data_IF_009683411796
#
_entry.id   IF_009683411796
#
_cell.length_a   1.000
_cell.length_b   1.000
_cell.length_c   1.000
_cell.angle_alpha   90.00
_cell.angle_beta   90.00
_cell.angle_gamma   90.00
#
_symmetry.space_group_name_H-M   'P 1'
#
loop_
_entity.id
_entity.type
_entity.pdbx_description
1 polymer ?
#
# COMPACT_ATOMS: atom_id res chain seq x y z
N UNK A 1 26.40 14.84 14.14
CA UNK A 1 25.30 15.01 12.73
C UNK A 1 24.46 14.39 12.65
N UNK A 2 24.23 13.23 13.76
CA UNK A 2 23.24 12.55 13.03
C UNK A 2 21.86 12.34 13.43
N UNK A 3 22.17 13.06 15.03
CA UNK A 3 20.84 13.79 15.33
C UNK A 3 19.44 14.57 14.34
N UNK A 4 20.52 15.32 13.46
CA UNK A 4 19.79 16.44 12.45
C UNK A 4 19.16 15.76 11.05
N UNK A 5 19.77 14.39 10.99
CA UNK A 5 19.09 13.27 9.91
C UNK A 5 18.22 12.45 10.37
N UNK A 6 18.11 12.07 11.57
CA UNK A 6 16.88 11.17 12.18
C UNK A 6 15.67 11.87 12.17
N UNK A 7 15.99 13.53 12.62
CA UNK A 7 14.40 14.39 12.47
C UNK A 7 13.93 14.83 11.15
N UNK A 8 15.00 15.01 10.28
CA UNK A 8 14.61 15.53 8.58
C UNK A 8 13.89 14.12 8.30
N UNK A 9 14.39 12.63 8.44
CA UNK A 9 14.02 11.24 8.44
C UNK A 9 11.94 11.46 9.19
N UNK A 10 12.32 11.61 10.12
CA UNK A 10 10.73 11.66 10.30
C UNK A 10 9.89 12.48 10.32
N UNK A 11 10.13 13.80 9.68
CA UNK A 11 9.69 14.97 9.19
C UNK A 11 8.58 14.29 8.08
N UNK A 12 10.01 14.37 7.26
CA UNK A 12 9.83 13.46 5.77
C UNK A 12 8.39 12.45 5.89
N UNK A 13 8.59 11.26 7.17
CA UNK A 13 7.66 10.43 7.17
C UNK A 13 6.12 10.86 7.89
N UNK A 14 6.36 11.55 8.53
CA UNK A 14 4.79 12.24 9.04
C UNK A 14 4.23 13.24 8.11
N UNK A 15 5.23 13.86 7.12
CA UNK A 15 4.27 14.56 5.74
C UNK A 15 3.67 13.22 4.85
N UNK A 16 4.42 12.55 4.80
CA UNK A 16 3.75 11.65 3.80
C UNK A 16 3.08 10.90 4.44
N UNK A 17 2.41 10.67 5.66
CA UNK A 17 1.21 10.41 6.52
C UNK A 17 0.08 11.22 6.68
N UNK A 18 0.54 12.21 6.84
CA UNK A 18 -0.33 13.34 6.64
C UNK A 18 -0.84 13.71 5.33
N UNK A 19 -0.09 13.82 4.02
CA UNK A 19 -0.57 13.61 2.42
C UNK A 19 -1.41 12.51 2.11
N UNK A 20 -1.45 11.39 2.91
CA UNK A 20 -2.16 10.29 2.82
C UNK A 20 -3.71 10.00 3.37
N UNK A 21 -3.74 10.66 4.73
CA UNK A 21 -4.73 11.04 5.15
C UNK A 21 -5.82 12.23 4.46
N UNK A 22 -4.66 13.36 3.99
CA UNK A 22 -5.75 13.92 3.86
C UNK A 22 -6.02 13.85 1.62
N UNK A 23 -5.89 12.31 1.05
CA UNK A 23 -6.29 11.97 0.07
C UNK A 23 -7.66 10.89 0.25
N UNK A 24 -7.68 10.88 1.65
CA UNK A 24 -9.13 9.79 2.04
C UNK A 24 -8.37 8.58 2.52
N UNK A 25 -6.81 7.96 2.55
CA UNK A 25 -6.92 6.90 2.32
C UNK A 25 -6.20 6.18 4.05
N UNK A 26 -6.89 5.45 4.49
CA UNK A 26 -6.62 4.33 5.61
C UNK A 26 -5.91 3.04 5.22
N UNK A 27 -5.18 3.32 6.29
CA UNK A 27 -4.17 2.12 6.64
C UNK A 27 -4.55 1.23 7.18
N UNK A 28 -4.64 0.04 7.01
CA UNK A 28 -5.41 -0.93 7.26
C UNK A 28 -4.12 -2.44 7.32
N UNK A 29 -4.14 -3.29 8.48
CA UNK A 29 -3.55 -4.26 8.79
C UNK A 29 -4.37 -5.36 8.59
N UNK A 30 -3.68 -6.36 8.09
CA UNK A 30 -4.29 -7.64 7.77
C UNK A 30 -3.50 -8.72 7.77
N UNK A 31 -3.60 -9.90 8.41
CA UNK A 31 -3.16 -11.02 7.76
C UNK A 31 -3.86 -11.90 6.68
N UNK A 32 -2.40 -12.28 5.62
CA UNK A 32 -2.49 -12.41 4.84
C UNK A 32 -2.09 -14.15 4.94
N UNK A 33 -2.03 -15.20 3.74
CA UNK A 33 -1.10 -16.57 3.83
C UNK A 33 0.08 -16.31 3.25
N UNK A 34 1.04 -17.01 4.09
CA UNK A 34 2.22 -16.76 3.48
C UNK A 34 2.54 -16.63 1.89
N UNK A 35 1.97 -17.80 1.40
CA UNK A 35 1.56 -17.71 -0.54
C UNK A 35 1.56 -16.30 -1.02
N UNK A 36 0.79 -15.89 -0.63
CA UNK A 36 0.19 -14.77 -0.88
C UNK A 36 1.19 -13.17 -1.09
N UNK A 37 1.80 -13.22 0.40
CA UNK A 37 2.68 -12.50 0.99
C UNK A 37 4.18 -12.38 -0.06
N UNK A 38 4.11 -13.99 -0.42
CA UNK A 38 5.53 -13.76 -1.65
C UNK A 38 4.98 -13.42 -2.72
N UNK A 39 3.90 -13.83 -3.58
CA UNK A 39 3.02 -13.67 -5.06
C UNK A 39 3.55 -11.66 -4.77
N UNK A 40 3.43 -11.20 -3.70
CA UNK A 40 3.03 -10.12 -3.99
C UNK A 40 4.92 -9.08 -4.17
N UNK A 41 5.68 -9.75 -3.22
CA UNK A 41 7.21 -9.82 -3.00
C UNK A 41 7.73 -9.74 -4.52
N UNK A 42 7.40 -11.02 -4.94
CA UNK A 42 7.64 -11.32 -6.38
C UNK A 42 7.26 -10.42 -7.42
N UNK A 43 5.76 -10.10 -7.40
CA UNK A 43 5.34 -8.96 -8.10
C UNK A 43 6.08 -7.74 -8.15
N UNK A 44 6.41 -7.11 -7.26
CA UNK A 44 7.68 -5.78 -6.73
C UNK A 44 8.59 -6.35 -7.19
N UNK A 45 9.56 -7.35 -7.07
CA UNK A 45 11.02 -7.90 -7.10
C UNK A 45 11.27 -7.78 -8.89
N UNK A 46 10.16 -7.97 -9.30
CA UNK A 46 10.33 -8.51 -11.06
C UNK A 46 9.88 -6.72 -11.44
N UNK A 47 9.21 -5.53 -10.89
CA UNK A 47 9.06 -4.29 -11.01
C UNK A 47 7.50 -4.58 -11.90
N UNK A 48 6.92 -5.21 -11.79
CA UNK A 48 5.10 -5.66 -12.29
C UNK A 48 4.75 -4.51 -11.42
N UNK A 49 4.86 -3.98 -10.13
CA UNK A 49 4.53 -2.80 -9.29
C UNK A 49 5.95 -1.63 -8.81
N UNK A 50 5.84 -0.91 -8.81
CA UNK A 50 6.69 -0.28 -7.85
C UNK A 50 6.83 -0.45 -6.38
N UNK A 51 5.41 -0.75 -5.96
CA UNK A 51 5.53 -1.28 -4.49
C UNK A 51 4.62 -2.23 -4.28
N UNK A 52 4.71 -2.73 -2.77
CA UNK A 52 3.28 -3.53 -2.23
C UNK A 52 2.29 -2.81 -2.02
N UNK A 53 2.12 -1.45 -1.90
CA UNK A 53 1.31 -0.67 -1.69
C UNK A 53 0.49 -0.28 -2.69
N UNK A 54 1.34 -0.43 -3.96
CA UNK A 54 0.50 -0.13 -5.16
C UNK A 54 0.21 -1.48 -5.83
N UNK A 55 1.08 -2.28 -5.41
CA UNK A 55 0.04 -3.79 -6.14
C UNK A 55 -1.16 -4.19 -5.39
N UNK A 56 -1.06 -4.16 -3.93
CA UNK A 56 -1.96 -4.16 -3.18
C UNK A 56 -3.27 -3.28 -3.63
N UNK A 57 -3.03 -2.39 -3.83
CA UNK A 57 -4.37 -1.03 -4.10
C UNK A 57 -4.28 -1.72 -5.22
N UNK A 58 -3.79 -1.66 -6.46
CA UNK A 58 -4.39 -2.26 -7.81
C UNK A 58 -5.05 -3.11 -7.89
N UNK A 59 -4.93 -4.50 -6.74
CA UNK A 59 -5.67 -5.22 -7.09
C UNK A 59 -7.32 -5.43 -6.16
N UNK A 60 -6.79 -4.56 -5.10
CA UNK A 60 -7.91 -4.01 -4.67
C UNK A 60 -9.42 -3.17 -5.04
N UNK A 61 -8.98 -2.37 -5.85
CA UNK A 61 -9.43 -1.64 -6.70
C UNK A 61 -10.22 -2.08 -7.84
N UNK A 62 -9.32 -3.35 -8.77
CA UNK A 62 -9.88 -4.10 -9.59
C UNK A 62 -11.16 -5.21 -9.14
N UNK A 63 -10.73 -5.19 -8.22
CA UNK A 63 -11.83 -6.53 -7.13
C UNK A 63 -12.97 -5.70 -6.84
N UNK A 64 -12.96 -4.55 -5.88
CA UNK A 64 -14.12 -3.99 -5.40
C UNK A 64 -14.67 -2.80 -5.99
N UNK A 65 -13.48 -1.79 -6.87
CA UNK A 65 -14.44 -0.30 -7.29
C UNK A 65 -14.60 -0.46 -9.02
N UNK A 66 -14.17 -1.54 -9.17
CA UNK A 66 -14.71 -1.91 -11.30
C UNK A 66 -15.86 -2.64 -10.80
N UNK A 67 -16.77 -1.57 -11.46
CA UNK A 67 -18.75 -2.46 -11.29
C UNK A 67 -18.61 -3.65 -12.07
N UNK A 68 -18.40 -4.27 -11.42
CA UNK A 68 -19.40 -5.73 -12.04
C UNK A 68 -20.87 -5.85 -11.30
N UNK A 69 -22.02 -5.68 -11.69
CA UNK A 69 -23.01 -5.82 -11.42
C UNK A 69 -23.59 -6.36 -10.16
N UNK A 70 -23.51 -6.44 -9.28
CA UNK A 70 -24.84 -6.56 -7.93
C UNK A 70 -24.94 -8.26 -8.00
N UNK A 71 -24.16 -9.08 -7.79
CA UNK A 71 -24.71 -10.11 -7.44
C UNK A 71 -23.75 -10.84 -6.43
N UNK A 72 -24.01 -10.84 -5.02
CA UNK A 72 -24.19 -12.45 -3.89
C UNK A 72 -25.31 -12.59 -3.93
N UNK A 73 -25.83 -13.79 -4.21
CA UNK A 73 -26.94 -14.78 -3.68
C UNK A 73 -25.90 -15.60 -2.47
#
# INVERSE_FOLDING_TARGET
>A
MIEMADQASRERAQRLRQIRRERGDREMNVWIPHNVGVAIDRAVATGRYPSRQVAIAHVLEAAFVQKEPDKVT
#
